data_IF_484450617380
#
_entry.id   IF_484450617380
#
_cell.length_a   1.000
_cell.length_b   1.000
_cell.length_c   1.000
_cell.angle_alpha   90.00
_cell.angle_beta   90.00
_cell.angle_gamma   90.00
#
_symmetry.space_group_name_H-M   'P 1'
#
loop_
_entity.id
_entity.type
_entity.pdbx_description
1 polymer ?
#
# COMPACT_ATOMS: atom_id res chain seq x y z
N UNK A 1 25.33 4.68 14.81
CA UNK A 1 24.73 3.64 14.88
C UNK A 1 23.97 4.08 12.94
N UNK A 2 24.00 4.33 12.28
CA UNK A 2 23.50 4.37 11.21
C UNK A 2 22.11 3.00 11.41
N UNK A 3 20.99 3.48 11.66
CA UNK A 3 19.96 2.45 12.03
C UNK A 3 19.91 1.91 10.18
N UNK A 4 19.96 1.13 10.05
CA UNK A 4 20.11 0.16 8.98
C UNK A 4 18.43 0.34 8.13
N UNK A 5 18.03 1.22 7.65
CA UNK A 5 16.37 1.73 7.21
C UNK A 5 15.85 0.58 6.85
N UNK A 6 15.13 0.48 6.30
CA UNK A 6 13.76 -0.48 5.68
C UNK A 6 14.67 -1.20 3.93
N UNK A 7 15.26 0.02 3.52
CA UNK A 7 15.46 0.24 1.54
C UNK A 7 16.23 -1.33 1.70
N UNK A 8 17.12 -1.87 2.10
CA UNK A 8 18.12 -3.16 1.90
C UNK A 8 16.84 -4.48 2.05
N UNK A 9 16.09 -4.23 3.50
CA UNK A 9 14.61 -5.16 3.38
C UNK A 9 13.77 -5.53 2.24
N UNK A 10 13.28 -3.79 1.69
CA UNK A 10 12.64 -3.79 0.93
C UNK A 10 13.33 -4.55 -0.54
N UNK A 11 14.54 -3.71 -1.12
CA UNK A 11 15.24 -4.28 -1.73
C UNK A 11 15.22 -6.13 -2.18
N UNK A 12 15.65 -6.74 -1.10
CA UNK A 12 16.14 -7.64 -0.81
C UNK A 12 14.34 -9.12 -1.23
N UNK A 13 13.14 -7.94 -1.01
CA UNK A 13 11.91 -8.84 -0.60
C UNK A 13 11.65 -8.65 -2.10
N UNK A 14 12.07 -7.55 -3.22
CA UNK A 14 11.07 -6.98 -4.38
C UNK A 14 12.37 -8.04 -5.29
N UNK A 15 13.54 -8.08 -4.74
CA UNK A 15 14.00 -9.33 -5.81
C UNK A 15 13.86 -10.96 -5.71
N UNK A 16 13.69 -11.19 -4.30
CA UNK A 16 12.91 -12.68 -3.55
C UNK A 16 11.35 -12.75 -4.82
N UNK A 17 10.85 -11.74 -4.88
CA UNK A 17 9.21 -11.92 -5.11
C UNK A 17 8.72 -11.55 -6.45
N UNK A 18 9.69 -11.21 -7.45
CA UNK A 18 9.60 -10.49 -8.36
C UNK A 18 10.82 -10.27 -9.31
N UNK A 19 11.78 -11.04 -8.92
CA UNK A 19 13.50 -10.82 -9.93
C UNK A 19 13.11 -11.36 -11.10
N UNK A 20 12.80 -12.48 -11.10
CA UNK A 20 12.17 -13.09 -12.61
C UNK A 20 11.50 -12.74 -13.80
N UNK A 21 10.83 -11.32 -12.92
CA UNK A 21 10.16 -10.42 -14.15
C UNK A 21 10.39 -9.16 -13.93
N UNK A 22 11.27 -8.14 -15.05
CA UNK A 22 11.90 -6.92 -14.53
C UNK A 22 10.88 -5.70 -14.57
N UNK A 23 9.73 -6.24 -15.32
CA UNK A 23 9.07 -4.85 -15.88
C UNK A 23 7.95 -5.49 -14.21
N UNK A 24 8.02 -6.17 -13.45
CA UNK A 24 6.97 -6.72 -12.88
C UNK A 24 8.27 -5.88 -11.17
N UNK A 25 9.17 -5.84 -10.95
CA UNK A 25 10.31 -5.60 -10.19
C UNK A 25 10.54 -4.37 -10.69
N UNK A 26 10.64 -3.76 -11.33
CA UNK A 26 10.40 -2.46 -11.33
C UNK A 26 8.97 -1.78 -11.31
N UNK A 27 8.29 -2.14 -11.40
CA UNK A 27 6.89 -1.46 -11.57
C UNK A 27 6.43 -1.15 -9.75
N UNK A 28 6.82 -2.35 -9.04
CA UNK A 28 6.95 -2.59 -7.44
C UNK A 28 7.75 -1.72 -6.96
N UNK A 29 9.09 -1.47 -7.42
CA UNK A 29 10.48 -0.56 -6.91
C UNK A 29 9.18 1.13 -7.02
N UNK A 30 9.10 1.04 -8.39
CA UNK A 30 8.26 2.68 -8.48
C UNK A 30 7.35 3.18 -7.36
N UNK A 31 6.64 1.45 -7.01
CA UNK A 31 5.13 1.97 -6.18
C UNK A 31 5.75 2.21 -4.85
N UNK A 32 6.98 1.31 -4.21
CA UNK A 32 7.98 1.83 -2.82
C UNK A 32 8.33 3.06 -2.85
N UNK A 33 8.99 4.10 -4.19
CA UNK A 33 9.58 4.78 -4.08
C UNK A 33 8.49 6.49 -4.00
N UNK A 34 7.01 5.79 -5.16
CA UNK A 34 5.45 6.45 -5.04
C UNK A 34 5.79 6.46 -3.80
N UNK A 35 5.39 6.02 -2.60
CA UNK A 35 4.19 6.37 -1.67
C UNK A 35 5.14 6.26 -0.60
N UNK A 36 5.70 5.16 0.14
CA UNK A 36 6.11 5.07 1.46
C UNK A 36 6.88 6.05 2.17
N UNK A 37 8.04 6.59 1.34
CA UNK A 37 8.69 7.86 2.10
C UNK A 37 7.94 9.09 2.48
N UNK A 38 6.59 9.14 1.40
CA UNK A 38 6.07 10.25 1.84
C UNK A 38 5.43 9.98 2.55
N UNK A 39 4.68 9.16 2.88
CA UNK A 39 3.95 8.38 3.69
C UNK A 39 4.24 8.53 5.40
N UNK A 40 5.29 7.80 4.81
CA UNK A 40 6.48 7.95 6.61
C UNK A 40 6.73 9.38 7.25
N UNK A 41 7.36 10.21 6.10
CA UNK A 41 7.40 11.47 6.76
C UNK A 41 6.22 12.32 6.97
N UNK A 42 4.93 12.14 6.22
CA UNK A 42 4.13 12.55 6.26
C UNK A 42 3.34 12.98 7.98
N UNK A 43 3.69 10.93 7.95
CA UNK A 43 2.81 10.86 9.50
C UNK A 43 3.64 11.02 10.26
N UNK A 44 5.20 11.05 10.33
CA UNK A 44 6.32 11.65 11.02
C UNK A 44 5.83 12.99 11.59
N UNK A 45 5.18 14.01 10.80
CA UNK A 45 5.70 15.30 10.72
C UNK A 45 3.80 15.77 11.41
N UNK A 46 3.22 14.98 11.00
CA UNK A 46 1.44 15.28 11.44
C UNK A 46 0.12 14.40 12.07
N UNK A 47 0.85 13.16 12.13
CA UNK A 47 0.29 12.74 13.26
C UNK A 47 0.75 12.07 14.30
N UNK A 48 -0.36 11.39 15.23
CA UNK A 48 0.05 10.79 16.42
C UNK A 48 0.00 9.56 16.32
N UNK A 49 1.07 8.27 16.29
CA UNK A 49 0.62 7.27 16.64
C UNK A 49 0.37 6.80 18.45
N UNK A 50 -0.65 6.24 18.65
CA UNK A 50 -0.92 6.09 20.40
C UNK A 50 0.15 4.73 20.78
N UNK A 51 0.74 4.00 19.75
CA UNK A 51 1.48 2.97 20.05
C UNK A 51 2.38 3.19 18.56
N UNK A 52 3.96 3.56 18.79
CA UNK A 52 4.64 4.01 17.77
C UNK A 52 5.49 2.61 17.33
N UNK A 53 5.45 2.84 15.60
CA UNK A 53 6.16 2.22 15.13
C UNK A 53 7.13 2.17 14.23
N UNK A 54 8.34 1.40 14.67
CA UNK A 54 9.56 1.98 13.93
C UNK A 54 9.37 1.70 12.41
N UNK A 55 9.91 2.64 11.38
CA UNK A 55 9.42 2.54 9.77
C UNK A 55 9.30 0.79 9.59
N UNK A 56 10.67 0.74 9.93
CA UNK A 56 10.88 -0.64 9.42
C UNK A 56 9.99 -1.76 9.31
N UNK A 57 9.63 -1.90 11.08
CA UNK A 57 8.58 -2.91 11.37
C UNK A 57 7.21 -2.48 10.52
N UNK A 58 6.77 -1.71 10.29
CA UNK A 58 5.95 -1.05 9.39
C UNK A 58 5.91 -1.42 7.67
N UNK A 59 7.15 -1.16 7.12
CA UNK A 59 7.11 -1.15 6.02
C UNK A 59 7.43 -2.93 6.04
N UNK A 60 7.98 -3.39 6.84
CA UNK A 60 7.33 -5.20 7.26
C UNK A 60 5.77 -5.66 7.00
N UNK A 61 5.72 -4.98 7.84
CA UNK A 61 4.07 -5.01 7.74
C UNK A 61 3.48 -4.80 6.39
N UNK A 62 3.66 -3.63 5.08
CA UNK A 62 3.07 -3.68 4.31
C UNK A 62 3.54 -4.85 2.90
N UNK A 63 5.00 -5.05 3.50
CA UNK A 63 5.29 -6.54 2.79
C UNK A 63 4.32 -7.89 2.61
N UNK A 64 4.40 -8.17 4.09
CA UNK A 64 3.66 -8.99 4.68
C UNK A 64 2.15 -9.04 4.71
N UNK A 65 1.46 -8.02 4.05
CA UNK A 65 0.04 -7.96 3.80
C UNK A 65 -0.09 -7.68 2.85
N UNK A 66 0.55 -7.39 1.45
CA UNK A 66 0.67 -7.05 0.20
C UNK A 66 1.20 -8.52 -0.23
N UNK A 67 2.41 -9.41 0.35
CA UNK A 67 2.33 -10.62 -0.26
C UNK A 67 1.11 -11.90 0.15
N UNK A 68 0.45 -11.29 0.90
CA UNK A 68 -0.83 -12.07 1.20
C UNK A 68 -1.50 -11.75 0.09
N UNK A 69 -2.11 -10.69 -0.12
CA UNK A 69 -3.61 -9.84 -0.76
C UNK A 69 -3.25 -9.70 -2.21
N UNK A 70 -1.95 -10.04 -2.54
CA UNK A 70 -1.83 -9.98 -4.16
C UNK A 70 -1.63 -11.12 -4.19
N UNK A 71 -2.32 -11.87 -4.62
CA UNK A 71 -2.83 -13.45 -5.14
C UNK A 71 -3.70 -12.92 -6.30
N UNK A 72 -3.64 -14.38 -7.50
CA UNK A 72 -4.41 -14.67 -8.59
C UNK A 72 -6.08 -14.51 -8.35
N UNK A 73 -6.40 -15.23 -6.78
CA UNK A 73 -7.50 -15.37 -6.36
C UNK A 73 -7.89 -14.01 -6.42
N UNK A 74 -7.44 -12.96 -6.14
CA UNK A 74 -7.16 -11.66 -5.88
C UNK A 74 -7.25 -11.00 -7.10
N UNK A 75 -7.45 -11.43 -8.37
CA UNK A 75 -7.29 -10.17 -9.29
C UNK A 75 -5.82 -10.16 -9.93
N UNK A 76 -4.81 -10.54 -9.35
CA UNK A 76 -3.45 -9.80 -9.36
C UNK A 76 -2.58 -11.30 -10.05
N UNK A 77 -3.37 -11.53 -11.73
CA UNK A 77 -3.19 -12.42 -12.90
C UNK A 77 -2.34 -12.03 -13.73
N UNK A 78 -1.44 -11.83 -14.34
CA UNK A 78 -0.62 -11.24 -15.58
C UNK A 78 -0.53 -11.92 -16.44
N UNK A 79 -0.99 -13.36 -16.61
CA UNK A 79 -1.34 -14.29 -17.69
C UNK A 79 -3.05 -14.15 -18.28
N UNK A 80 -3.74 -13.84 -17.13
CA UNK A 80 -5.09 -13.87 -17.71
C UNK A 80 -5.56 -11.99 -17.60
N UNK A 81 -5.05 -11.30 -17.15
CA UNK A 81 -5.54 -9.45 -17.11
C UNK A 81 -4.35 -8.78 -17.35
N UNK A 82 -3.50 -8.95 -18.11
CA UNK A 82 -2.12 -8.34 -19.10
C UNK A 82 -2.26 -6.53 -18.55
N UNK A 83 -3.34 -6.10 -19.27
CA UNK A 83 -4.06 -4.81 -19.53
C UNK A 83 -4.01 -4.22 -17.83
N UNK A 84 -4.55 -4.92 -17.07
CA UNK A 84 -5.53 -4.65 -15.99
C UNK A 84 -4.42 -4.86 -14.47
N UNK A 85 -3.27 -5.87 -14.75
CA UNK A 85 -2.02 -6.11 -14.06
C UNK A 85 -2.27 -5.13 -12.89
N UNK A 86 -1.69 -4.11 -13.75
CA UNK A 86 -0.77 -3.03 -13.01
C UNK A 86 -1.57 -2.45 -12.48
N UNK A 87 -2.84 -2.02 -12.49
CA UNK A 87 -3.59 -1.08 -11.75
C UNK A 87 -4.11 -2.05 -10.73
N UNK A 88 -4.50 -3.44 -10.19
CA UNK A 88 -5.11 -4.39 -9.41
C UNK A 88 -3.47 -4.49 -8.46
N UNK A 89 -2.55 -4.31 -9.15
CA UNK A 89 -1.51 -4.85 -7.97
C UNK A 89 -1.24 -3.22 -7.08
N UNK A 90 -1.54 -2.10 -7.92
CA UNK A 90 -1.52 -0.54 -7.36
C UNK A 90 -2.58 -0.77 -6.53
N UNK A 91 -3.95 -0.80 -6.29
CA UNK A 91 -4.85 -1.28 -5.35
C UNK A 91 -4.50 -2.07 -4.56
N UNK A 92 -3.89 -3.22 -4.59
CA UNK A 92 -3.75 -3.98 -3.42
C UNK A 92 -2.36 -3.43 -2.70
N UNK A 93 -1.80 -2.69 -3.07
CA UNK A 93 -0.17 -2.29 -2.31
C UNK A 93 -0.30 -0.99 -1.89
N UNK A 94 -1.54 0.13 -2.45
CA UNK A 94 -2.53 0.90 -1.42
C UNK A 94 -3.08 0.48 -0.63
N UNK A 95 -3.77 -0.33 -0.40
CA UNK A 95 -4.73 -1.16 0.41
C UNK A 95 -4.02 -1.33 1.70
N UNK A 96 -2.67 -2.70 1.42
CA UNK A 96 -1.48 -3.02 2.52
C UNK A 96 -1.54 -1.67 2.66
N UNK A 97 -0.44 -0.53 2.48
CA UNK A 97 -0.19 0.46 2.79
C UNK A 97 -1.44 1.10 3.81
N UNK A 98 -2.45 1.30 3.63
CA UNK A 98 -3.48 2.00 4.40
C UNK A 98 -3.51 0.88 5.94
N UNK A 99 -3.49 -0.03 5.80
CA UNK A 99 -3.99 -1.12 6.58
C UNK A 99 -2.60 -1.59 7.49
N UNK A 100 -1.18 -1.16 6.68
CA UNK A 100 0.21 -1.20 7.62
C UNK A 100 0.44 -0.01 7.99
N UNK A 101 1.10 0.72 7.32
CA UNK A 101 2.08 1.75 7.77
C UNK A 101 1.25 2.79 7.97
N UNK A 102 -0.24 3.14 7.73
CA UNK A 102 -0.95 3.92 8.08
C UNK A 102 -1.99 3.77 9.19
N UNK A 103 -1.99 2.10 9.23
CA UNK A 103 -3.11 2.00 10.70
C UNK A 103 -3.34 2.18 12.00
N UNK A 104 -1.89 2.51 12.43
CA UNK A 104 -1.52 2.82 13.88
C UNK A 104 -1.63 4.48 14.00
N UNK A 105 -2.23 5.07 13.47
CA UNK A 105 -2.29 6.68 13.75
C UNK A 105 -3.85 6.69 14.40
N UNK A 106 -3.97 7.87 15.18
CA UNK A 106 -5.10 8.02 16.06
C UNK A 106 -6.18 8.97 14.57
N UNK A 107 -7.28 8.74 15.13
CA UNK A 107 -8.30 9.13 14.48
C UNK A 107 -8.52 10.92 13.71
N UNK A 108 -7.57 11.74 14.19
CA UNK A 108 -7.17 13.18 13.79
C UNK A 108 -6.65 12.56 12.77
N UNK A 109 -5.20 11.45 12.34
CA UNK A 109 -4.14 11.43 11.60
C UNK A 109 -4.94 10.58 10.42
N UNK A 110 -5.78 9.97 10.85
CA UNK A 110 -6.92 8.92 9.56
C UNK A 110 -7.34 10.12 8.71
N UNK A 111 -7.89 11.25 9.24
CA UNK A 111 -8.50 12.41 8.76
C UNK A 111 -7.45 13.12 7.69
N UNK A 112 -6.21 13.44 8.00
CA UNK A 112 -4.93 13.54 7.55
C UNK A 112 -4.17 12.91 6.59
N UNK A 113 -4.00 11.57 6.91
CA UNK A 113 -3.64 10.71 5.65
C UNK A 113 -5.38 10.60 4.94
N UNK A 114 -6.27 10.28 4.71
CA UNK A 114 -7.11 9.98 3.70
C UNK A 114 -7.19 11.21 2.90
N UNK A 115 -6.58 12.40 3.01
CA UNK A 115 -6.35 13.63 2.37
C UNK A 115 -5.55 13.61 1.63
N UNK A 116 -4.05 13.39 2.31
CA UNK A 116 -3.14 13.20 1.71
C UNK A 116 -2.31 11.94 0.87
N UNK A 117 -3.21 10.70 1.14
CA UNK A 117 -3.42 9.53 0.12
C UNK A 117 -4.18 9.98 -1.22
N UNK A 118 -5.32 10.70 -0.98
CA UNK A 118 -5.84 11.06 -1.93
C UNK A 118 -4.92 12.12 -3.12
N UNK A 119 -4.35 12.90 -2.60
CA UNK A 119 -3.20 13.76 -3.05
C UNK A 119 -2.45 13.04 -3.88
N UNK A 120 -1.81 12.20 -3.75
CA UNK A 120 -0.92 11.29 -3.95
C UNK A 120 -1.92 10.36 -5.09
N UNK A 121 -2.86 9.61 -4.95
CA UNK A 121 -3.13 8.76 -5.84
C UNK A 121 -5.12 9.31 -5.81
N UNK A 122 -5.65 9.50 -7.20
CA UNK A 122 -6.83 10.10 -7.51
C UNK A 122 -7.50 8.77 -7.51
N UNK A 123 -7.69 7.47 -6.78
CA UNK A 123 -8.19 6.34 -7.45
C UNK A 123 -9.21 5.84 -6.36
N UNK A 124 -9.57 6.59 -5.35
CA UNK A 124 -10.94 6.69 -3.78
C UNK A 124 -11.94 7.45 -4.74
N UNK A 125 -13.04 6.21 -4.14
CA UNK A 125 -14.49 7.17 -4.70
C UNK A 125 -14.57 8.40 -3.43
N UNK A 126 -14.96 9.48 -4.47
CA UNK A 126 -15.48 10.77 -3.12
C UNK A 126 -15.51 10.95 -1.89
N UNK A 127 -16.89 9.80 -1.84
CA UNK A 127 -17.67 10.22 -0.20
C UNK A 127 -16.93 9.19 0.24
N UNK A 128 -16.64 9.23 1.87
CA UNK A 128 -16.34 8.62 2.56
C UNK A 128 -14.68 8.88 3.09
N UNK A 129 -13.93 8.15 3.84
CA UNK A 129 -12.44 8.00 3.80
C UNK A 129 -12.04 6.98 3.32
N UNK A 130 -10.84 6.64 3.24
CA UNK A 130 -9.84 5.80 2.26
C UNK A 130 -10.29 4.14 3.03
N UNK A 131 -9.76 4.59 4.54
CA UNK A 131 -10.42 3.76 5.72
C UNK A 131 -11.76 3.03 4.96
N UNK A 132 -12.38 3.44 4.32
CA UNK A 132 -14.04 2.79 4.48
C UNK A 132 -14.22 2.29 3.17
N UNK A 133 -13.21 1.60 2.75
CA UNK A 133 -13.29 1.28 1.52
C UNK A 133 -12.21 -0.27 1.48
N UNK A 134 -13.00 -1.16 0.39
CA UNK A 134 -12.18 -2.60 0.07
C UNK A 134 -12.16 -2.59 -1.57
N UNK A 135 -11.03 -3.41 -2.00
CA UNK A 135 -11.61 -3.91 -3.24
C UNK A 135 -12.39 -4.88 -3.78
N UNK A 136 -13.19 -5.07 -4.30
CA UNK A 136 -14.46 -5.20 -4.98
C UNK A 136 -13.73 -6.61 -6.32
N UNK A 137 -13.85 -7.27 -6.21
CA UNK A 137 -12.91 -8.35 -7.19
C UNK A 137 -13.99 -8.26 -8.63
N UNK A 138 -15.23 -8.49 -8.35
CA UNK A 138 -15.77 -8.60 -9.67
C UNK A 138 -15.90 -7.19 -10.37
N UNK A 139 -15.77 -6.00 -9.63
CA UNK A 139 -15.64 -4.46 -10.22
C UNK A 139 -14.37 -4.30 -10.84
N UNK A 140 -13.61 -5.09 -9.51
CA UNK A 140 -11.74 -4.56 -10.22
C UNK A 140 -11.88 -3.20 -9.30
N UNK A 141 -12.35 -2.74 -8.28
CA UNK A 141 -12.57 -1.18 -7.87
C UNK A 141 -12.51 -0.90 -6.37
N UNK A 142 -12.91 -0.16 -6.09
CA UNK A 142 -12.85 0.57 -4.46
C UNK A 142 -14.57 0.62 -4.49
N UNK A 143 -15.32 -0.10 -3.20
CA UNK A 143 -16.18 -0.55 -2.87
C UNK A 143 -16.56 -0.43 -1.91
N UNK A 144 -17.11 0.56 -0.97
CA UNK A 144 -17.46 0.66 0.72
C UNK A 144 -17.81 -0.92 1.32
N UNK A 145 -17.03 -0.47 2.87
CA UNK A 145 -17.35 -1.72 3.42
C UNK A 145 -18.64 -2.08 3.80
N UNK A 146 -19.77 -1.16 3.57
CA UNK A 146 -21.25 -1.00 4.35
C UNK A 146 -22.22 -1.75 2.82
N UNK A 147 -21.14 -2.09 1.52
CA UNK A 147 -21.91 -2.91 0.62
C UNK A 147 -21.54 -4.36 0.55
N UNK A 148 -20.74 -4.72 2.14
CA UNK A 148 -20.44 -6.25 1.91
C UNK A 148 -21.56 -7.03 2.31
#
# INVERSE_FOLDING_TARGET
>A
VEEMGYQPFVQSWLEARFGADVEALNFHKDLFEKYVPKILTYKMLNCREEVPIDDFNAVQSLCGLYAALATVDNGVDKENNAQGYNAICEKWFVFSLIWSVCAGVDEAGRIKLDTFLRDIEAQFPPMGRVYDYYIDLKKNDWEPWESQ
#
